data_IF_489790428798
#
_entry.id   IF_489790428798
#
_cell.length_a   1.000
_cell.length_b   1.000
_cell.length_c   1.000
_cell.angle_alpha   90.00
_cell.angle_beta   90.00
_cell.angle_gamma   90.00
#
_symmetry.space_group_name_H-M   'P 1'
#
loop_
_entity.id
_entity.type
_entity.pdbx_description
1 polymer ?
#
# COMPACT_ATOMS: atom_id res chain seq x y z
N UNK A 1 -0.40 -12.80 -18.43
CA UNK A 1 -1.57 -13.04 -17.39
C UNK A 1 -1.34 -11.76 -16.65
N UNK A 2 -2.06 -10.50 -16.62
CA UNK A 2 -2.00 -9.86 -15.79
C UNK A 2 -2.54 -9.85 -14.63
N UNK A 3 -2.09 -10.67 -13.16
CA UNK A 3 -2.47 -10.64 -12.04
C UNK A 3 -3.51 -9.66 -11.30
N UNK A 4 -4.93 -10.17 -11.43
CA UNK A 4 -6.19 -8.90 -10.66
C UNK A 4 -5.97 -9.23 -9.33
N UNK A 5 -6.40 -8.63 -7.99
CA UNK A 5 -6.39 -8.86 -6.93
C UNK A 5 -6.62 -10.65 -6.84
N UNK A 6 -5.29 -10.85 -6.21
CA UNK A 6 -5.00 -12.52 -5.94
C UNK A 6 -5.67 -13.98 -5.71
N UNK A 7 -6.73 -13.19 -4.66
CA UNK A 7 -8.13 -14.15 -4.41
C UNK A 7 -9.29 -14.61 -5.29
N UNK A 8 -9.59 -13.25 -5.90
CA UNK A 8 -10.98 -13.22 -6.96
C UNK A 8 -10.61 -13.39 -8.17
N UNK A 9 -9.06 -13.54 -8.53
CA UNK A 9 -8.93 -13.51 -10.31
C UNK A 9 -8.28 -14.94 -10.47
N UNK A 10 -7.87 -15.74 -9.20
CA UNK A 10 -7.90 -17.21 -9.87
C UNK A 10 -8.82 -18.08 -10.03
N UNK A 11 -10.04 -17.41 -8.68
CA UNK A 11 -10.91 -18.23 -8.72
C UNK A 11 -12.01 -18.37 -10.09
N UNK A 12 -11.87 -17.31 -11.07
CA UNK A 12 -12.34 -16.66 -12.74
C UNK A 12 -11.57 -17.16 -13.77
N UNK A 13 -10.97 -17.97 -13.15
CA UNK A 13 -9.89 -19.27 -14.76
C UNK A 13 -10.23 -20.44 -14.91
N UNK A 14 -11.11 -20.89 -13.80
CA UNK A 14 -11.27 -22.23 -13.71
C UNK A 14 -12.69 -22.72 -14.44
N UNK A 15 -12.85 -22.60 -16.00
CA UNK A 15 -14.13 -23.12 -16.58
C UNK A 15 -13.90 -24.50 -15.77
N UNK A 16 -15.44 -25.37 -15.75
CA UNK A 16 -15.82 -26.13 -15.48
C UNK A 16 -15.63 -27.39 -15.51
N UNK A 17 -13.96 -27.81 -15.81
CA UNK A 17 -14.00 -29.25 -15.78
C UNK A 17 -12.30 -29.64 -14.97
N UNK A 18 -12.25 -29.36 -14.33
CA UNK A 18 -10.77 -29.67 -13.25
C UNK A 18 -10.76 -28.95 -12.09
N UNK A 19 -11.43 -28.66 -10.96
CA UNK A 19 -10.57 -29.14 -9.77
C UNK A 19 -12.03 -29.85 -8.85
N UNK A 20 -11.72 -30.50 -7.61
CA UNK A 20 -12.24 -31.21 -7.43
C UNK A 20 -12.20 -30.34 -5.71
N UNK A 21 -11.34 -29.50 -5.60
CA UNK A 21 -11.09 -28.61 -4.31
C UNK A 21 -11.29 -27.51 -4.29
N UNK A 22 -12.64 -27.35 -3.23
CA UNK A 22 -13.04 -26.29 -2.97
C UNK A 22 -12.39 -24.79 -2.02
N UNK A 23 -11.32 -25.89 -1.32
CA UNK A 23 -10.41 -24.40 -0.38
C UNK A 23 -8.96 -24.55 -1.58
N UNK A 24 -8.83 -23.43 -1.01
CA UNK A 24 -7.67 -21.99 -1.62
C UNK A 24 -6.97 -21.91 -0.51
N UNK A 25 -5.72 -22.06 -0.84
CA UNK A 25 -4.13 -21.70 0.46
C UNK A 25 -3.02 -21.43 -0.22
N UNK A 26 -2.88 -20.03 0.07
CA UNK A 26 -1.81 -19.01 -0.52
C UNK A 26 -1.45 -17.99 0.68
N UNK A 27 -0.65 -17.46 -0.19
CA UNK A 27 0.30 -16.69 0.69
C UNK A 27 1.43 -15.65 0.23
N UNK A 28 2.18 -14.59 0.64
CA UNK A 28 2.91 -14.14 0.68
C UNK A 28 3.77 -13.70 1.81
N UNK A 29 5.49 -13.43 1.62
CA UNK A 29 6.14 -12.94 2.40
C UNK A 29 7.72 -12.53 1.72
N UNK A 30 8.21 -11.42 2.58
CA UNK A 30 9.63 -11.50 2.19
C UNK A 30 10.81 -11.09 3.24
N UNK A 31 11.88 -11.29 2.75
CA UNK A 31 12.61 -10.98 4.24
C UNK A 31 14.16 -10.08 3.81
N UNK A 32 14.26 -9.13 3.98
CA UNK A 32 14.59 -8.03 3.49
C UNK A 32 16.49 -7.42 4.47
N UNK A 33 17.49 -7.68 4.08
CA UNK A 33 18.29 -6.47 4.65
C UNK A 33 18.35 -5.41 3.93
N UNK A 34 18.28 -4.16 4.70
CA UNK A 34 18.54 -2.85 4.18
C UNK A 34 19.44 -2.29 5.10
N UNK A 35 20.41 -1.46 3.71
CA UNK A 35 21.41 -0.28 4.11
C UNK A 35 21.02 0.59 3.75
N UNK A 36 20.90 1.82 5.27
CA UNK A 36 20.62 3.00 4.97
C UNK A 36 22.39 3.72 5.47
N UNK A 37 22.44 4.94 4.13
CA UNK A 37 23.64 5.88 4.72
C UNK A 37 23.51 7.54 4.85
N UNK A 38 22.11 7.40 5.67
CA UNK A 38 21.80 8.40 6.51
C UNK A 38 21.26 8.02 8.12
N UNK A 39 21.26 9.03 8.70
CA UNK A 39 20.48 9.03 9.99
C UNK A 39 19.02 8.84 9.95
N UNK A 40 18.83 8.02 10.68
CA UNK A 40 17.04 7.82 10.87
C UNK A 40 16.54 9.02 11.93
N UNK A 41 17.62 9.44 12.83
CA UNK A 41 17.06 10.90 13.69
C UNK A 41 16.37 11.49 12.96
N UNK A 42 14.79 12.10 13.86
CA UNK A 42 13.82 12.70 13.07
C UNK A 42 14.39 14.44 12.91
N UNK A 43 15.65 15.05 13.41
CA UNK A 43 16.24 16.30 13.76
C UNK A 43 16.90 16.40 12.46
N UNK A 44 16.71 15.34 11.57
CA UNK A 44 18.10 15.49 10.43
C UNK A 44 17.45 17.00 9.38
N UNK A 45 15.88 16.83 9.53
CA UNK A 45 15.72 17.50 8.22
C UNK A 45 15.74 19.20 9.38
N UNK A 46 15.67 19.14 10.41
CA UNK A 46 15.64 20.53 10.87
C UNK A 46 16.96 21.26 11.18
N UNK A 47 18.19 19.99 11.14
CA UNK A 47 19.64 20.32 11.16
C UNK A 47 20.36 19.43 10.57
N UNK A 48 19.81 19.45 9.54
CA UNK A 48 21.27 18.86 8.15
C UNK A 48 22.46 19.06 8.70
N UNK A 49 22.71 20.30 8.76
CA UNK A 49 24.33 20.45 8.80
C UNK A 49 25.17 19.23 9.83
N UNK A 50 23.95 19.23 11.12
CA UNK A 50 24.21 18.55 11.94
C UNK A 50 24.53 16.90 11.59
N UNK A 51 23.74 16.20 10.72
CA UNK A 51 23.72 15.16 10.25
C UNK A 51 24.44 14.77 9.26
N UNK A 52 24.52 15.33 8.46
CA UNK A 52 25.29 15.55 6.85
C UNK A 52 26.20 14.11 7.36
N UNK A 53 27.55 13.65 8.10
CA UNK A 53 28.33 13.27 8.46
C UNK A 53 27.99 11.91 9.62
N UNK A 54 26.38 11.64 9.94
CA UNK A 54 26.26 11.13 11.01
C UNK A 54 25.99 9.05 10.16
N UNK A 55 26.70 8.22 11.17
CA UNK A 55 26.58 6.32 10.79
C UNK A 55 25.32 6.52 10.51
N UNK A 56 25.05 5.83 9.23
CA UNK A 56 23.85 5.33 9.32
C UNK A 56 23.54 3.98 9.50
N UNK A 57 22.71 3.02 9.41
CA UNK A 57 21.62 2.17 10.06
C UNK A 57 21.55 1.49 9.27
N UNK A 58 21.78 -0.02 9.30
CA UNK A 58 21.16 -1.69 9.11
C UNK A 58 19.82 -2.04 9.45
N UNK A 59 19.15 -2.44 8.82
CA UNK A 59 17.83 -3.48 9.11
C UNK A 59 17.70 -4.46 8.76
N UNK A 60 17.25 -5.49 9.65
CA UNK A 60 16.74 -6.55 8.81
C UNK A 60 14.90 -6.76 9.50
N UNK A 61 14.52 -7.22 8.40
CA UNK A 61 13.29 -6.67 8.36
C UNK A 61 12.53 -8.20 7.82
N UNK A 62 11.47 -8.92 7.97
CA UNK A 62 10.13 -9.62 7.57
C UNK A 62 8.71 -8.25 6.99
N UNK A 63 8.96 -7.74 6.59
CA UNK A 63 7.98 -6.46 6.09
C UNK A 63 6.37 -6.95 6.31
N UNK A 64 6.46 -9.05 5.75
CA UNK A 64 5.67 -9.32 5.50
C UNK A 64 5.63 -10.85 5.71
N UNK A 65 4.65 -11.32 6.36
CA UNK A 65 4.14 -12.69 6.71
C UNK A 65 2.72 -13.32 6.63
N UNK A 66 2.25 -13.15 5.30
CA UNK A 66 0.35 -13.59 5.18
C UNK A 66 0.18 -15.18 4.35
N UNK A 67 -0.80 -15.59 5.39
CA UNK A 67 -1.50 -16.86 4.85
C UNK A 67 -2.87 -15.81 4.66
N UNK A 68 -3.24 -16.99 2.91
CA UNK A 68 -4.59 -16.74 2.56
C UNK A 68 -5.01 -17.74 2.46
N UNK A 69 -7.02 -17.71 2.63
CA UNK A 69 -7.68 -18.97 2.88
C UNK A 69 -8.87 -18.62 2.41
N UNK A 70 -8.86 -19.27 1.34
CA UNK A 70 -10.50 -19.63 0.48
C UNK A 70 -11.36 -20.43 0.27
N UNK A 71 -12.86 -20.08 0.06
CA UNK A 71 -13.33 -21.62 0.13
C UNK A 71 -15.01 -21.34 -0.88
N UNK A 72 -15.12 -22.00 -1.72
CA UNK A 72 -15.92 -21.83 -2.80
C UNK A 72 -17.39 -22.84 -2.27
N UNK A 73 -18.13 -22.23 -1.56
CA UNK A 73 -19.31 -22.78 -1.31
C UNK A 73 -20.56 -23.39 -2.19
N UNK A 74 -20.10 -22.93 -3.34
CA UNK A 74 -20.79 -23.57 -4.89
C UNK A 74 -22.24 -22.44 -4.63
N UNK A 75 -23.03 -22.46 -6.08
CA UNK A 75 -23.93 -21.57 -6.16
C UNK A 75 -23.51 -19.88 -6.42
N UNK A 76 -22.24 -20.32 -6.28
CA UNK A 76 -21.55 -18.38 -6.88
C UNK A 76 -21.25 -17.76 -5.11
N UNK A 77 -21.69 -18.33 -4.02
CA UNK A 77 -21.23 -17.79 -2.59
C UNK A 77 -19.30 -18.46 -2.19
N UNK A 78 -18.99 -17.63 -2.03
CA UNK A 78 -17.45 -17.78 -1.13
C UNK A 78 -17.01 -16.61 -0.46
N UNK A 79 -16.10 -17.49 0.70
CA UNK A 79 -15.09 -16.47 1.69
C UNK A 79 -13.41 -16.41 1.42
N UNK A 80 -12.97 -15.35 1.60
CA UNK A 80 -11.79 -14.95 1.75
C UNK A 80 -11.36 -14.63 2.97
N UNK A 81 -10.04 -14.88 3.08
CA UNK A 81 -9.67 -14.36 4.65
C UNK A 81 -8.01 -13.77 4.32
N UNK A 82 -7.57 -13.01 4.40
CA UNK A 82 -5.48 -13.04 4.55
C UNK A 82 -5.39 -12.35 6.24
N UNK A 83 -4.21 -13.29 6.74
CA UNK A 83 -4.00 -12.65 7.98
C UNK A 83 -2.63 -12.21 7.56
N UNK A 84 -1.74 -11.15 7.88
CA UNK A 84 -0.75 -10.66 7.76
C UNK A 84 0.06 -10.80 9.43
N UNK A 85 0.93 -11.02 8.89
CA UNK A 85 2.30 -10.56 10.34
C UNK A 85 2.92 -9.70 9.94
N UNK A 86 2.83 -8.91 10.28
CA UNK A 86 3.68 -7.43 9.80
C UNK A 86 5.31 -7.60 11.05
N UNK A 87 6.62 -7.51 10.69
CA UNK A 87 7.42 -7.50 11.16
C UNK A 87 7.74 -8.51 12.19
N UNK A 88 7.35 -9.75 11.66
CA UNK A 88 6.81 -10.94 12.31
C UNK A 88 8.16 -11.92 12.68
N UNK A 89 9.20 -11.75 13.29
CA UNK A 89 10.17 -12.63 13.54
C UNK A 89 11.18 -11.36 14.11
N UNK A 90 11.06 -10.30 14.13
CA UNK A 90 11.93 -9.48 15.11
C UNK A 90 11.51 -9.80 16.48
N UNK A 91 11.66 -10.60 17.66
CA UNK A 91 11.27 -10.80 18.44
C UNK A 91 11.15 -9.71 19.34
N UNK A 92 11.71 -8.63 19.49
CA UNK A 92 11.45 -7.65 20.55
C UNK A 92 11.30 -6.21 20.13
N UNK A 93 10.40 -5.39 20.37
CA UNK A 93 10.43 -4.29 19.78
C UNK A 93 10.14 -3.53 21.48
N UNK A 94 11.22 -2.57 21.55
CA UNK A 94 11.08 -1.59 22.54
C UNK A 94 10.44 -0.68 22.06
N UNK A 95 8.99 -0.53 22.12
CA UNK A 95 8.14 0.75 22.19
C UNK A 95 8.52 2.08 23.16
N UNK A 96 9.58 2.78 22.42
CA UNK A 96 10.01 4.23 23.45
C UNK A 96 8.88 4.64 23.12
N UNK A 97 7.65 4.93 24.23
CA UNK A 97 6.35 5.70 24.30
C UNK A 97 7.18 6.79 25.13
N UNK A 98 7.89 7.86 23.94
CA UNK A 98 8.48 8.93 24.39
C UNK A 98 7.03 9.89 24.15
N UNK A 99 6.24 9.99 25.75
CA UNK A 99 5.89 11.71 26.28
C UNK A 99 4.35 11.18 26.64
N UNK A 100 3.71 10.25 26.92
CA UNK A 100 2.11 9.76 26.80
C UNK A 100 2.14 10.92 28.45
N UNK A 101 2.90 10.23 29.17
CA UNK A 101 3.01 10.37 31.00
C UNK A 101 3.84 11.04 31.87
N UNK A 102 4.87 11.40 30.92
CA UNK A 102 5.78 11.89 31.63
C UNK A 102 6.47 10.88 32.51
N UNK A 103 6.94 9.87 32.33
CA UNK A 103 7.17 8.27 33.06
C UNK A 103 7.68 7.67 32.34
N UNK A 104 9.17 7.29 32.08
CA UNK A 104 9.64 7.16 30.70
C UNK A 104 9.22 5.35 31.23
N UNK A 105 8.39 4.89 30.76
CA UNK A 105 8.32 3.40 31.11
C UNK A 105 8.73 2.73 29.52
N UNK A 106 9.48 2.09 29.42
CA UNK A 106 10.23 0.88 28.54
C UNK A 106 9.41 -0.20 28.75
N UNK A 107 8.06 0.00 27.91
CA UNK A 107 7.63 -1.67 27.64
C UNK A 107 8.42 -2.32 26.72
N UNK A 108 9.15 -3.38 26.94
CA UNK A 108 9.39 -4.61 26.25
C UNK A 108 8.24 -5.51 25.36
N UNK A 109 7.42 -5.30 24.71
CA UNK A 109 6.53 -5.91 23.93
C UNK A 109 7.47 -6.28 23.16
N UNK A 110 7.07 -7.57 22.79
CA UNK A 110 7.60 -9.25 22.15
C UNK A 110 6.79 -8.68 20.33
N UNK A 111 7.84 -8.22 19.65
CA UNK A 111 6.91 -7.37 18.27
C UNK A 111 6.48 -8.40 17.25
N UNK A 112 6.01 -7.52 16.62
CA UNK A 112 5.21 -8.23 15.37
C UNK A 112 3.77 -8.02 15.42
N UNK A 113 3.19 -6.83 14.65
CA UNK A 113 1.24 -7.05 14.71
C UNK A 113 1.09 -7.84 13.73
N UNK A 114 -0.18 -8.54 14.36
CA UNK A 114 -1.00 -9.56 13.86
C UNK A 114 -2.51 -8.67 12.83
N UNK A 115 -2.26 -8.12 12.15
CA UNK A 115 -3.79 -7.82 11.24
C UNK A 115 -4.77 -9.00 10.34
N UNK A 116 -5.60 -8.35 10.48
CA UNK A 116 -6.53 -8.91 9.09
C UNK A 116 -6.92 -8.18 8.28
N UNK A 117 -6.08 -8.40 7.02
CA UNK A 117 -6.29 -7.79 6.20
C UNK A 117 -7.60 -7.67 5.05
N UNK A 118 -7.86 -9.00 5.42
CA UNK A 118 -9.12 -9.55 4.67
C UNK A 118 -9.57 -10.10 5.50
N UNK A 119 -11.36 -10.13 5.21
CA UNK A 119 -12.27 -10.80 5.81
C UNK A 119 -13.29 -10.63 5.01
N UNK A 120 -13.39 -11.54 3.90
CA UNK A 120 -15.07 -11.34 3.09
C UNK A 120 -16.01 -12.38 2.97
N UNK A 121 -17.21 -12.04 2.50
CA UNK A 121 -18.09 -13.01 2.04
C UNK A 121 -18.85 -12.18 0.51
N UNK A 122 -18.43 -13.32 0.02
CA UNK A 122 -18.96 -12.73 -1.92
C UNK A 122 -20.08 -13.48 -2.60
N UNK A 123 -21.22 -12.94 -3.17
CA UNK A 123 -21.50 -13.87 -3.85
C UNK A 123 -21.80 -12.83 -5.33
N UNK A 124 -21.57 -13.95 -5.96
CA UNK A 124 -21.36 -14.15 -7.37
C UNK A 124 -22.63 -14.37 -8.13
N UNK A 125 -23.22 -13.25 -9.20
CA UNK A 125 -24.38 -13.37 -9.60
C UNK A 125 -24.34 -14.04 -11.25
N UNK A 126 -23.47 -12.95 -11.65
CA UNK A 126 -23.06 -12.90 -12.84
C UNK A 126 -21.62 -12.09 -13.28
N UNK A 127 -21.24 -12.74 -14.45
CA UNK A 127 -20.11 -11.69 -15.00
C UNK A 127 -20.23 -10.45 -14.91
N UNK A 128 -21.42 -9.81 -14.40
CA UNK A 128 -21.70 -8.21 -14.92
C UNK A 128 -21.91 -8.12 -13.31
N UNK A 129 -22.49 -8.67 -12.24
CA UNK A 129 -22.87 -7.95 -11.10
C UNK A 129 -22.01 -9.29 -10.21
N UNK A 130 -21.49 -8.72 -9.19
CA UNK A 130 -21.35 -9.93 -7.89
C UNK A 130 -21.43 -8.63 -6.58
N UNK A 131 -21.58 -9.05 -5.51
CA UNK A 131 -21.54 -8.17 -4.26
C UNK A 131 -20.31 -8.97 -2.96
N UNK A 132 -19.51 -8.20 -3.00
CA UNK A 132 -18.45 -8.79 -1.91
C UNK A 132 -18.79 -8.06 -0.48
N UNK A 133 -18.84 -8.20 0.74
CA UNK A 133 -19.13 -7.34 2.48
C UNK A 133 -17.94 -8.27 3.14
N UNK A 134 -17.57 -7.15 3.83
CA UNK A 134 -17.01 -7.63 4.85
C UNK A 134 -15.83 -6.53 4.69
N UNK A 135 -14.08 -7.26 5.79
CA UNK A 135 -13.22 -6.52 5.37
C UNK A 135 -12.80 -6.65 3.96
N UNK A 136 -12.65 -5.81 3.16
CA UNK A 136 -12.00 -5.48 2.34
C UNK A 136 -11.01 -4.75 1.28
N UNK A 137 -10.05 -4.84 0.46
CA UNK A 137 -9.18 -4.00 0.28
C UNK A 137 -9.84 -2.90 -1.03
N UNK A 138 -9.65 -1.93 -0.44
CA UNK A 138 -9.95 -0.44 -0.90
C UNK A 138 -8.77 -0.29 -2.31
N UNK A 139 -10.19 -0.21 -3.68
CA UNK A 139 -9.63 -0.19 -4.96
C UNK A 139 -8.88 1.15 -4.92
N UNK A 140 -8.39 2.42 -4.61
CA UNK A 140 -7.74 3.31 -5.02
C UNK A 140 -6.41 3.27 -4.69
N UNK A 141 -5.89 3.70 -6.13
CA UNK A 141 -4.24 3.17 -6.63
C UNK A 141 -4.00 1.98 -7.12
N UNK A 142 -2.29 2.10 -7.83
CA UNK A 142 -1.87 1.32 -8.42
C UNK A 142 -1.42 -0.29 -7.24
N UNK A 143 -1.21 0.41 -6.15
CA UNK A 143 -0.06 -0.32 -4.88
C UNK A 143 -0.86 -1.01 -4.51
N UNK A 144 -2.27 -0.36 -3.71
CA UNK A 144 -3.35 -1.43 -3.30
C UNK A 144 -4.24 -2.65 -4.19
N UNK A 145 -4.54 -2.11 -5.12
CA UNK A 145 -4.53 -3.29 -6.38
C UNK A 145 -3.43 -4.53 -6.73
N UNK A 146 -2.18 -4.26 -6.38
CA UNK A 146 -1.36 -5.03 -6.44
C UNK A 146 0.28 -4.82 -6.05
N UNK A 147 -0.27 -5.15 -4.58
CA UNK A 147 0.48 -5.22 -3.34
C UNK A 147 1.26 -6.39 -2.98
N UNK A 148 1.42 -7.38 -3.51
CA UNK A 148 2.14 -9.25 -3.50
C UNK A 148 3.62 -8.60 -4.28
N UNK A 149 4.47 -8.82 -3.10
CA UNK A 149 5.57 -8.45 -3.23
C UNK A 149 6.34 -9.03 -4.55
N UNK A 150 5.91 -9.66 -5.35
CA UNK A 150 6.10 -10.43 -7.07
C UNK A 150 5.58 -9.68 -7.93
N UNK A 151 5.23 -8.50 -7.62
CA UNK A 151 4.05 -7.38 -8.58
C UNK A 151 4.78 -6.45 -8.72
N UNK A 152 5.93 -5.59 -7.60
CA UNK A 152 6.72 -4.90 -7.86
C UNK A 152 8.13 -5.02 -7.76
N UNK A 153 9.01 -4.47 -8.75
CA UNK A 153 10.47 -4.76 -9.21
C UNK A 153 11.11 -4.24 -7.51
N UNK A 154 11.07 -3.40 -6.89
CA UNK A 154 11.37 -3.15 -5.30
C UNK A 154 11.47 -3.99 -4.49
N UNK A 155 12.39 -3.73 -3.50
CA UNK A 155 12.30 -4.93 -2.06
C UNK A 155 10.84 -4.10 -1.46
N UNK A 156 10.89 -3.24 -1.07
CA UNK A 156 9.52 -2.03 -0.40
C UNK A 156 8.64 -1.64 -1.79
N UNK A 157 7.58 -1.76 -1.37
CA UNK A 157 6.07 -0.78 -2.13
C UNK A 157 6.73 0.54 -3.11
N UNK A 158 6.33 0.68 -3.71
CA UNK A 158 6.44 1.96 -4.39
C UNK A 158 6.17 3.17 -3.47
N UNK A 159 7.28 4.34 -3.15
CA UNK A 159 7.24 4.99 -1.97
C UNK A 159 6.39 5.95 -2.32
N UNK A 160 6.13 7.34 -3.10
CA UNK A 160 5.00 8.15 -2.87
C UNK A 160 3.75 7.58 -2.86
N UNK A 161 2.78 6.82 -3.31
CA UNK A 161 1.84 5.64 -3.66
C UNK A 161 1.56 5.56 -1.95
N UNK A 162 2.74 5.03 -1.30
CA UNK A 162 2.79 4.33 -0.40
C UNK A 162 2.78 5.22 0.99
N UNK A 163 2.92 6.32 0.89
CA UNK A 163 3.46 7.68 1.44
C UNK A 163 2.04 8.53 1.76
N UNK A 164 1.48 8.92 0.90
CA UNK A 164 0.50 9.60 0.49
C UNK A 164 -1.08 9.13 1.01
N UNK A 165 -1.01 7.67 0.85
CA UNK A 165 -2.53 6.86 0.96
C UNK A 165 -2.18 5.78 1.99
N UNK A 166 -2.96 4.95 2.66
CA UNK A 166 -2.97 4.06 3.22
C UNK A 166 -2.24 2.57 2.08
N UNK A 167 -1.82 1.80 2.95
CA UNK A 167 -1.17 0.67 2.00
C UNK A 167 -0.69 -0.06 2.95
N UNK A 168 -1.13 -0.96 2.73
CA UNK A 168 -2.52 -2.02 2.13
C UNK A 168 -3.62 -1.25 2.53
N UNK A 169 -4.38 -0.41 1.91
CA UNK A 169 -5.23 0.36 2.24
C UNK A 169 -6.87 -0.80 2.49
N UNK A 170 -7.18 -1.10 2.98
CA UNK A 170 -8.11 -2.10 3.48
C UNK A 170 -9.27 -1.35 5.05
N UNK A 171 -10.49 -1.69 4.74
CA UNK A 171 -11.63 -1.25 5.12
C UNK A 171 -12.59 -2.21 5.21
N UNK A 172 -13.78 -2.16 6.17
CA UNK A 172 -14.99 -2.94 6.64
C UNK A 172 -16.16 -2.12 5.53
N UNK A 173 -16.68 -2.99 4.41
CA UNK A 173 -18.14 -2.29 4.01
C UNK A 173 -18.67 -3.56 2.78
N UNK A 174 -18.64 -2.69 1.72
CA UNK A 174 -19.56 -3.66 0.74
C UNK A 174 -18.87 -2.67 -0.83
N UNK A 175 -18.87 -3.92 -1.49
CA UNK A 175 -18.54 -3.92 -2.85
C UNK A 175 -19.49 -4.10 -3.96
N UNK A 176 -19.48 -3.69 -4.66
CA UNK A 176 -19.97 -4.36 -6.14
C UNK A 176 -19.14 -4.30 -7.42
N UNK A 177 -19.24 -4.77 -7.69
CA UNK A 177 -17.78 -5.41 -9.25
C UNK A 177 -18.26 -6.16 -9.93
N UNK A 178 -17.99 -6.01 -11.32
CA UNK A 178 -18.68 -6.97 -12.40
C UNK A 178 -16.83 -6.73 -13.57
N UNK A 179 -17.69 -7.39 -14.42
CA UNK A 179 -16.73 -7.07 -15.80
C UNK A 179 -17.61 -7.00 -16.78
N UNK A 180 -17.59 -6.33 -18.05
CA UNK A 180 -17.68 -5.75 -19.71
C UNK A 180 -17.00 -5.98 -20.39
N UNK A 181 -17.04 -7.06 -21.03
CA UNK A 181 -16.01 -7.20 -22.85
C UNK A 181 -14.42 -6.76 -21.85
N UNK A 182 -13.74 -6.15 -21.93
CA UNK A 182 -12.56 -5.39 -21.99
C UNK A 182 -12.30 -4.91 -20.49
N UNK A 183 -13.51 -4.44 -20.22
CA UNK A 183 -13.78 -3.71 -18.63
C UNK A 183 -14.16 -4.63 -17.53
N UNK A 184 -12.96 -3.95 -16.88
CA UNK A 184 -13.67 -3.95 -15.21
C UNK A 184 -14.02 -3.38 -14.08
N UNK A 185 -14.92 -3.40 -13.33
CA UNK A 185 -15.11 -2.16 -13.25
C UNK A 185 -15.73 -2.49 -10.83
N UNK A 186 -15.40 -1.56 -10.48
CA UNK A 186 -15.62 -2.21 -8.61
C UNK A 186 -15.99 -0.30 -8.08
N UNK A 187 -17.23 -0.97 -7.21
CA UNK A 187 -17.76 0.66 -6.66
C UNK A 187 -17.75 -0.04 -5.24
N UNK A 188 -17.44 0.87 -3.95
CA UNK A 188 -17.36 0.60 -2.69
C UNK A 188 -17.65 1.67 -1.58
N UNK A 189 -18.77 1.08 -0.74
CA UNK A 189 -19.64 2.28 0.39
C UNK A 189 -18.66 1.82 1.42
N UNK A 190 -17.96 2.69 2.34
CA UNK A 190 -16.77 2.23 3.40
C UNK A 190 -17.23 3.22 4.66
N UNK A 191 -16.54 3.32 5.43
CA UNK A 191 -16.58 4.28 6.53
C UNK A 191 -15.56 5.20 5.68
N UNK A 192 -15.36 6.47 6.37
CA UNK A 192 -14.62 7.83 5.96
C UNK A 192 -13.52 7.26 6.27
N UNK A 193 -12.15 8.09 6.04
CA UNK A 193 -10.86 8.03 6.59
C UNK A 193 -11.54 8.95 8.22
N UNK A 194 -10.38 8.90 9.04
CA UNK A 194 -10.23 9.69 10.57
C UNK A 194 -9.62 10.76 10.32
N UNK A 195 -9.66 12.23 9.95
CA UNK A 195 -9.00 13.23 9.77
C UNK A 195 -7.88 13.72 10.87
N UNK A 196 -8.39 12.98 12.36
CA UNK A 196 -7.27 13.21 13.27
C UNK A 196 -6.09 12.27 13.37
N UNK A 197 -6.15 11.44 12.65
CA UNK A 197 -4.92 11.10 12.24
C UNK A 197 -4.23 11.07 11.04
N UNK A 198 -4.23 12.18 10.19
CA UNK A 198 -3.78 12.86 9.54
C UNK A 198 -2.58 14.22 9.77
N UNK A 199 -1.27 13.65 8.72
CA UNK A 199 -0.48 14.21 9.73
C UNK A 199 0.53 15.20 8.33
N UNK A 200 1.87 15.77 8.38
CA UNK A 200 2.80 16.52 7.82
C UNK A 200 3.74 15.57 7.20
N UNK A 201 3.90 14.56 7.36
CA UNK A 201 4.69 13.16 6.64
C UNK A 201 4.58 12.83 5.71
N UNK A 202 3.02 11.84 5.92
CA UNK A 202 2.10 10.75 5.14
C UNK A 202 0.94 11.44 4.69
N UNK A 203 0.39 12.27 4.79
CA UNK A 203 -1.09 13.04 4.21
C UNK A 203 -2.00 12.28 5.16
N UNK A 204 -2.81 11.51 4.88
CA UNK A 204 -3.59 10.89 5.21
C UNK A 204 -3.88 9.78 5.15
N UNK A 205 -2.52 8.80 5.38
CA UNK A 205 -1.80 8.01 5.05
C UNK A 205 -2.41 6.76 6.38
N UNK A 206 -2.25 7.62 7.63
CA UNK A 206 -2.61 6.89 8.69
C UNK A 206 -4.55 6.64 9.28
N UNK A 207 -4.89 7.91 7.52
CA UNK A 207 -6.65 7.56 8.21
C UNK A 207 -7.36 6.56 8.25
N UNK A 208 -6.64 5.21 7.70
CA UNK A 208 -7.35 4.38 8.00
C UNK A 208 -7.32 3.40 9.43
N UNK A 209 -6.77 3.78 10.09
CA UNK A 209 -6.47 3.75 11.48
C UNK A 209 -7.11 3.31 12.30
N UNK A 210 -7.25 2.76 13.65
CA UNK A 210 -8.44 3.23 14.38
C UNK A 210 -7.78 3.24 15.91
N UNK A 211 -7.56 3.91 16.92
CA UNK A 211 -7.67 3.82 17.97
C UNK A 211 -8.54 3.37 18.96
N UNK A 212 -9.28 2.56 18.34
CA UNK A 212 -10.33 1.75 19.11
C UNK A 212 -10.80 0.25 18.48
N UNK A 213 -11.32 -0.72 19.55
CA UNK A 213 -11.42 -2.18 18.82
C UNK A 213 -12.32 -2.02 17.70
N UNK A 214 -12.61 -1.48 16.92
CA UNK A 214 -13.49 -1.12 16.22
C UNK A 214 -13.55 0.54 14.98
N UNK A 215 -13.29 0.57 14.24
CA UNK A 215 -13.82 1.48 13.03
C UNK A 215 -15.17 2.33 13.62
N UNK A 216 -14.76 3.52 13.79
CA UNK A 216 -15.82 4.69 12.91
C UNK A 216 -16.43 4.78 12.10
N UNK A 217 -17.97 5.17 12.15
CA UNK A 217 -18.32 5.02 10.73
C UNK A 217 -19.67 6.22 10.64
N UNK A 218 -19.33 7.14 11.63
CA UNK A 218 -20.37 8.11 11.77
C UNK A 218 -20.34 8.64 9.97
N UNK A 219 -19.43 8.89 9.52
CA UNK A 219 -19.31 9.16 8.01
C UNK A 219 -18.87 7.80 7.07
N UNK A 220 -19.55 8.05 6.01
CA UNK A 220 -19.73 7.44 5.38
C UNK A 220 -18.51 7.98 3.76
N UNK A 221 -17.56 6.97 2.96
CA UNK A 221 -17.07 7.48 1.73
C UNK A 221 -17.58 6.25 0.30
N UNK A 222 -17.10 6.70 -1.09
CA UNK A 222 -17.16 5.94 -1.95
C UNK A 222 -16.12 6.20 -2.52
N UNK A 223 -15.41 4.96 -3.01
CA UNK A 223 -14.55 4.40 -3.72
C UNK A 223 -14.95 3.47 -4.95
N UNK A 224 -14.30 3.76 -5.98
CA UNK A 224 -14.04 3.27 -7.40
C UNK A 224 -13.01 3.26 -7.91
N UNK A 225 -13.33 2.08 -8.89
CA UNK A 225 -12.05 1.49 -9.98
C UNK A 225 -12.43 0.85 -11.21
N UNK A 226 -12.55 1.65 -12.47
CA UNK A 226 -12.33 1.11 -13.85
C UNK A 226 -10.81 0.76 -14.39
N UNK A 227 -10.76 -1.03 -14.75
CA UNK A 227 -9.60 -1.21 -15.60
C UNK A 227 -10.48 -1.17 -17.01
N UNK A 228 -8.93 -0.98 -17.65
CA UNK A 228 -9.63 -1.32 -19.21
C UNK A 228 -8.31 -2.33 -19.95
N UNK A 229 -8.51 -3.26 -20.40
CA UNK A 229 -7.35 -4.72 -21.03
C UNK A 229 -8.08 -4.90 -22.12
N UNK A 230 -8.10 -3.76 -23.34
CA UNK A 230 -8.76 -4.11 -24.40
C UNK A 230 -7.56 -4.16 -25.15
N UNK A 231 -5.95 -4.09 -25.05
CA UNK A 231 -5.02 -4.63 -25.84
C UNK A 231 -3.71 -5.25 -25.14
N UNK A 232 -3.92 -6.28 -26.00
CA UNK A 232 -2.95 -7.45 -25.05
C UNK A 232 -1.33 -6.89 -24.49
N UNK A 233 -1.42 -7.26 -23.39
CA UNK A 233 -0.42 -6.91 -22.00
C UNK A 233 -0.37 -5.29 -21.76
N UNK A 234 -1.74 -4.59 -21.99
CA UNK A 234 -1.80 -3.34 -21.41
C UNK A 234 -2.66 -3.10 -20.78
N UNK A 235 -2.90 -2.87 -19.76
CA UNK A 235 -4.16 -2.43 -19.01
C UNK A 235 -3.85 -0.97 -18.28
N UNK A 236 -4.76 -0.48 -18.20
CA UNK A 236 -5.10 1.32 -18.54
C UNK A 236 -6.24 1.60 -16.96
N UNK A 237 -5.92 2.32 -16.13
CA UNK A 237 -6.92 2.34 -14.83
C UNK A 237 -7.04 3.72 -14.59
N UNK A 238 -8.35 4.26 -13.54
CA UNK A 238 -8.67 5.00 -13.19
C UNK A 238 -9.40 4.49 -12.21
N UNK A 239 -8.79 5.18 -10.72
CA UNK A 239 -9.72 5.09 -9.53
C UNK A 239 -9.67 6.39 -8.38
N UNK A 240 -10.36 6.11 -7.81
CA UNK A 240 -10.76 7.39 -6.71
C UNK A 240 -11.63 6.66 -5.64
N UNK A 241 -11.46 7.93 -4.52
CA UNK A 241 -11.89 7.74 -3.38
C UNK A 241 -12.69 9.44 -3.25
N UNK A 242 -13.82 9.82 -1.80
CA UNK A 242 -14.54 10.64 -1.37
C UNK A 242 -15.10 10.59 -0.65
N UNK A 243 -14.58 11.36 0.68
CA UNK A 243 -15.36 11.20 2.39
C UNK A 243 -15.21 11.96 3.05
N UNK A 244 -16.26 12.55 3.75
CA UNK A 244 -16.31 13.44 4.80
C UNK A 244 -15.50 12.54 5.81
N UNK A 245 -14.40 13.54 6.30
CA UNK A 245 -13.20 12.99 7.20
C UNK A 245 -13.42 13.80 8.68
N UNK A 246 -13.98 14.97 8.63
CA UNK A 246 -14.14 15.61 10.07
C UNK A 246 -14.10 15.30 11.24
N UNK A 247 -15.11 14.79 10.78
CA UNK A 247 -15.91 13.98 12.23
C UNK A 247 -16.28 12.36 11.80
N UNK A 248 -15.31 11.57 11.61
CA UNK A 248 -15.27 10.06 11.55
C UNK A 248 -14.72 10.05 12.68
N UNK A 249 -14.95 10.31 13.69
CA UNK A 249 -15.07 9.83 15.23
C UNK A 249 -15.87 9.27 16.25
N UNK A 250 -15.30 8.61 17.19
CA UNK A 250 -16.76 8.21 17.98
C UNK A 250 -17.16 9.77 19.15
N UNK A 251 -16.22 10.36 19.06
CA UNK A 251 -16.12 11.89 19.98
C UNK A 251 -17.01 12.93 19.24
N UNK A 252 -18.08 12.38 19.22
CA UNK A 252 -18.66 13.65 18.24
C UNK A 252 -18.80 14.78 18.86
N UNK A 253 -18.41 15.86 18.64
CA UNK A 253 -17.79 17.44 19.32
C UNK A 253 -18.87 17.91 18.46
N UNK A 254 -19.99 18.42 19.20
CA UNK A 254 -21.28 19.27 18.62
C UNK A 254 -20.92 20.78 18.52
N UNK A 255 -19.89 21.42 17.51
CA UNK A 255 -19.18 22.68 17.65
C UNK A 255 -20.83 23.69 17.31
N UNK A 256 -21.05 24.96 18.21
CA UNK A 256 -21.61 25.41 18.14
C UNK A 256 -21.37 26.65 17.09
N UNK A 257 -22.69 27.47 16.15
CA UNK A 257 -22.19 28.19 15.05
C UNK A 257 -21.06 29.34 15.26
N UNK A 258 -20.99 29.69 16.54
CA UNK A 258 -19.91 30.59 16.92
C UNK A 258 -18.32 30.06 16.56
N UNK A 259 -18.12 28.57 16.94
CA UNK A 259 -17.58 28.19 16.61
C UNK A 259 -16.77 28.07 15.30
N UNK A 260 -15.34 28.25 15.03
CA UNK A 260 -14.41 28.30 13.77
C UNK A 260 -15.07 26.78 12.86
N UNK A 261 -15.03 25.97 13.89
CA UNK A 261 -15.39 23.96 13.08
C UNK A 261 -16.91 23.90 12.69
N UNK A 262 -17.22 25.11 13.22
CA UNK A 262 -18.94 24.57 12.31
C UNK A 262 -19.01 24.49 11.16
N UNK A 263 -20.14 23.44 10.91
CA UNK A 263 -19.72 23.16 9.47
C UNK A 263 -18.98 22.27 8.37
N UNK A 264 -17.37 22.33 9.34
CA UNK A 264 -16.39 21.57 8.44
C UNK A 264 -16.59 20.40 8.32
N UNK A 265 -16.93 19.55 7.74
CA UNK A 265 -16.72 18.73 6.72
C UNK A 265 -15.32 17.67 6.44
N UNK A 266 -14.14 18.26 6.05
CA UNK A 266 -12.96 17.43 5.94
C UNK A 266 -13.12 17.13 4.33
N UNK A 267 -13.75 17.11 3.67
CA UNK A 267 -14.22 16.42 2.28
C UNK A 267 -12.86 16.31 1.66
N UNK A 268 -12.90 14.68 1.67
CA UNK A 268 -11.64 14.38 1.13
C UNK A 268 -11.56 14.01 -0.75
N UNK A 269 -11.14 13.78 -1.41
CA UNK A 269 -11.14 13.56 -2.58
C UNK A 269 -9.82 12.84 -3.28
N UNK A 270 -9.69 11.58 -3.78
CA UNK A 270 -8.29 11.12 -4.40
C UNK A 270 -8.83 10.77 -5.72
N UNK A 271 -8.17 11.46 -6.77
CA UNK A 271 -7.86 10.72 -8.26
C UNK A 271 -6.41 10.04 -8.03
N UNK A 272 -6.54 8.65 -8.65
CA UNK A 272 -5.90 7.96 -9.65
C UNK A 272 -5.90 7.44 -10.49
N UNK A 273 -4.43 7.84 -11.98
CA UNK A 273 -4.70 6.98 -12.95
C UNK A 273 -3.04 6.30 -12.49
N UNK A 274 -3.54 4.65 -13.20
CA UNK A 274 -2.51 3.74 -13.27
C UNK A 274 -2.33 3.16 -14.18
N UNK A 275 -1.28 2.76 -14.96
CA UNK A 275 -0.98 1.81 -16.35
C UNK A 275 0.06 0.78 -16.13
N UNK A 276 -0.35 -0.63 -16.40
CA UNK A 276 0.97 -1.45 -16.34
C UNK A 276 1.05 -2.26 -18.06
N UNK A 277 1.59 -2.43 -18.65
CA UNK A 277 2.22 -2.75 -19.81
C UNK A 277 2.90 -4.20 -19.83
N UNK A 278 2.93 -5.36 -20.33
CA UNK A 278 3.83 -6.63 -20.10
C UNK A 278 3.99 -7.04 -21.90
N UNK A 279 5.02 -6.63 -22.07
CA UNK A 279 5.53 -7.94 -23.19
C UNK A 279 6.42 -9.58 -22.88
N UNK A 280 6.96 -9.80 -23.67
CA UNK A 280 7.71 -10.98 -23.44
C UNK A 280 8.49 -11.01 -22.43
N UNK A 281 9.48 -9.28 -22.55
CA UNK A 281 11.47 -8.96 -22.23
C UNK A 281 10.89 -7.66 -21.19
N UNK A 282 9.70 -7.22 -21.49
CA UNK A 282 9.63 -5.48 -20.61
C UNK A 282 8.23 -5.74 -19.97
N UNK A 283 8.75 -5.34 -18.60
CA UNK A 283 7.63 -4.98 -17.65
C UNK A 283 7.74 -3.01 -17.89
N UNK A 284 6.51 -2.33 -17.77
CA UNK A 284 6.41 -1.26 -17.44
C UNK A 284 5.34 -0.31 -16.65
N UNK A 285 5.25 0.13 -15.90
CA UNK A 285 4.04 0.56 -14.80
C UNK A 285 4.59 2.67 -14.50
N UNK A 286 3.02 2.45 -14.27
CA UNK A 286 3.03 3.87 -13.56
C UNK A 286 2.02 4.42 -12.93
N UNK A 287 1.83 5.41 -12.47
CA UNK A 287 0.71 5.95 -11.59
C UNK A 287 1.17 7.46 -11.94
N UNK A 288 -0.47 8.16 -11.56
CA UNK A 288 -0.39 9.36 -10.96
C UNK A 288 -1.50 9.62 -9.91
N UNK A 289 -1.18 10.16 -8.91
CA UNK A 289 -2.23 10.64 -7.86
C UNK A 289 -2.17 11.94 -7.71
N UNK A 290 -3.43 12.13 -7.38
CA UNK A 290 -3.86 13.58 -6.55
C UNK A 290 -4.80 13.35 -5.97
N UNK A 291 -4.60 14.05 -4.49
CA UNK A 291 -5.56 14.57 -3.83
C UNK A 291 -5.75 15.73 -3.24
N UNK A 292 -7.26 16.27 -2.59
CA UNK A 292 -7.62 17.81 -2.13
C UNK A 292 -8.14 17.56 -0.99
N UNK A 293 -7.66 17.51 -0.01
CA UNK A 293 -8.00 17.88 1.35
C UNK A 293 -9.27 19.04 1.93
N UNK A 294 -10.39 19.32 1.97
CA UNK A 294 -11.36 20.34 2.22
C UNK A 294 -11.26 20.83 3.76
N UNK A 295 -11.35 21.95 4.27
CA UNK A 295 -11.21 22.16 5.31
C UNK A 295 -9.84 22.05 5.96
N UNK A 296 -8.75 21.89 5.19
CA UNK A 296 -6.70 21.51 5.66
C UNK A 296 -6.59 22.13 6.40
N UNK A 297 -6.62 23.59 6.76
CA UNK A 297 -6.56 24.30 7.57
C UNK A 297 -6.93 24.89 9.06
N UNK A 298 -8.27 23.94 9.03
CA UNK A 298 -9.10 23.73 10.52
C UNK A 298 -8.59 22.58 10.48
N UNK A 299 -8.72 21.33 10.18
CA UNK A 299 -8.21 20.12 10.59
C UNK A 299 -6.68 20.74 11.02
N UNK A 300 -5.76 21.03 10.30
CA UNK A 300 -4.34 21.47 10.93
C UNK A 300 -4.46 22.07 12.52
N UNK A 301 -5.16 23.09 12.52
CA UNK A 301 -5.90 24.14 13.98
C UNK A 301 -5.81 23.36 14.80
N UNK A 302 -7.02 21.70 14.54
CA UNK A 302 -7.48 21.17 15.22
C UNK A 302 -6.71 20.40 15.59
N UNK A 303 -5.63 19.55 15.15
CA UNK A 303 -4.73 18.56 15.32
C UNK A 303 -3.80 19.12 16.17
N UNK A 304 -3.38 20.39 15.69
CA UNK A 304 -1.89 20.75 16.10
C UNK A 304 -2.64 21.29 18.02
N UNK A 305 -3.48 22.06 18.49
CA UNK A 305 -4.04 21.86 19.52
C UNK A 305 -4.93 20.83 20.43
N UNK A 306 -4.64 19.69 19.53
CA UNK A 306 -5.06 18.73 20.61
C UNK A 306 -4.45 18.06 21.73
N UNK A 307 -5.23 18.41 22.97
CA UNK A 307 -4.23 18.03 24.52
C UNK A 307 -3.85 17.18 24.11
N UNK A 308 -2.77 16.73 25.01
CA UNK A 308 -1.28 15.51 25.00
C UNK A 308 -2.09 15.10 26.11
N UNK A 309 -3.29 14.60 26.04
CA UNK A 309 -3.71 13.42 26.92
C UNK A 309 -3.23 12.45 26.79
N UNK A 310 -2.57 11.16 28.29
CA UNK A 310 -2.36 10.25 28.53
C UNK A 310 -3.16 9.02 27.56
N UNK A 311 -2.87 8.58 26.39
CA UNK A 311 -3.15 7.86 25.63
C UNK A 311 -3.84 8.06 24.49
N UNK A 312 -3.55 9.45 24.23
CA UNK A 312 -3.94 9.89 22.44
C UNK A 312 -2.87 9.97 21.46
N UNK A 313 -3.23 9.22 20.48
CA UNK A 313 -2.18 8.11 19.77
C UNK A 313 -2.57 9.65 18.29
N UNK A 314 -3.11 10.19 18.45
CA UNK A 314 -3.09 11.76 17.30
C UNK A 314 -1.94 12.43 17.19
N UNK A 315 -1.51 12.56 15.87
CA UNK A 315 -0.33 12.96 15.38
C UNK A 315 -0.59 14.90 15.72
N UNK A 316 0.17 15.40 16.67
CA UNK A 316 0.20 17.06 16.88
C UNK A 316 0.76 17.93 15.45
N UNK A 317 0.30 17.35 14.23
CA UNK A 317 1.35 18.11 13.21
C UNK A 317 -0.13 18.93 12.47
N UNK A 318 0.62 19.59 11.20
CA UNK A 318 -0.15 19.87 10.40
C UNK A 318 -0.45 19.18 9.03
N UNK A 319 -1.81 19.18 8.51
CA UNK A 319 -1.79 18.48 7.21
C UNK A 319 -2.02 19.09 5.91
N UNK A 320 -1.25 18.69 4.65
CA UNK A 320 -1.88 19.43 3.55
C UNK A 320 -2.86 19.30 2.52
N UNK A 321 -3.27 20.58 1.95
CA UNK A 321 -4.43 20.92 1.45
C UNK A 321 -4.76 19.72 0.18
N UNK A 322 -3.54 19.61 -0.31
CA UNK A 322 -3.39 18.51 -1.06
C UNK A 322 -1.95 17.86 -1.28
N UNK A 323 -2.17 16.77 -1.66
CA UNK A 323 -0.80 15.63 -2.44
C UNK A 323 -0.71 15.14 -2.93
N UNK A 324 0.12 14.55 -3.97
CA UNK A 324 0.32 14.00 -4.86
C UNK A 324 1.82 13.47 -5.47
N UNK A 325 1.29 12.66 -5.98
CA UNK A 325 1.98 11.12 -6.38
C UNK A 325 2.60 11.07 -7.80
N UNK A 326 3.80 10.97 -8.23
CA UNK A 326 3.86 10.47 -9.70
C UNK A 326 5.25 9.53 -9.73
N UNK A 327 4.79 8.20 -10.38
CA UNK A 327 5.48 7.05 -10.44
C UNK A 327 5.41 6.22 -11.92
N UNK A 328 6.91 6.15 -12.15
CA UNK A 328 7.14 5.70 -13.29
C UNK A 328 8.16 4.12 -12.81
N UNK A 329 7.88 3.13 -13.12
CA UNK A 329 9.17 1.96 -12.98
C UNK A 329 9.04 0.76 -14.70
N UNK A 330 10.12 0.81 -14.71
CA UNK A 330 10.56 -0.24 -15.80
C UNK A 330 11.41 -1.19 -16.27
N UNK A 331 11.31 -2.64 -16.48
CA UNK A 331 11.90 -4.02 -16.03
C UNK A 331 12.18 -4.42 -17.16
N UNK A 332 13.47 -5.12 -17.57
CA UNK A 332 13.82 -5.84 -18.93
C UNK A 332 14.31 -7.32 -18.09
N UNK A 333 13.38 -8.61 -18.93
CA UNK A 333 14.00 -9.59 -18.80
C UNK A 333 15.51 -9.65 -19.26
N UNK A 334 16.42 -9.71 -19.24
CA UNK A 334 17.62 -10.00 -19.64
C UNK A 334 17.72 -11.57 -20.17
N UNK A 335 17.17 -12.12 -19.74
CA UNK A 335 17.37 -13.56 -20.40
C UNK A 335 16.33 -14.39 -21.66
N UNK A 336 15.08 -12.99 -21.54
CA UNK A 336 14.70 -12.91 -22.79
C UNK A 336 15.26 -12.33 -23.83
N UNK A 337 15.60 -10.50 -23.97
CA UNK A 337 16.25 -9.89 -24.31
C UNK A 337 17.48 -10.83 -25.00
N UNK A 338 17.87 -11.22 -24.41
CA UNK A 338 19.52 -11.85 -24.84
C UNK A 338 19.31 -13.42 -25.54
N UNK A 339 18.12 -13.78 -25.28
CA UNK A 339 18.02 -15.14 -25.79
C UNK A 339 18.55 -16.47 -24.83
N UNK A 340 19.67 -15.78 -23.95
CA UNK A 340 19.74 -16.83 -23.04
C UNK A 340 18.47 -17.40 -22.20
N UNK A 341 17.25 -18.16 -22.57
CA UNK A 341 15.62 -18.45 -22.58
C UNK A 341 16.53 -19.96 -22.51
N UNK A 342 16.62 -20.19 -21.01
CA UNK A 342 17.14 -21.22 -20.11
C UNK A 342 16.19 -22.82 -20.37
N UNK A 343 16.25 -23.30 -21.76
CA UNK A 343 15.39 -24.46 -21.22
C UNK A 343 16.09 -25.66 -20.48
N UNK A 344 16.77 -25.43 -19.64
CA UNK A 344 17.49 -25.92 -18.26
C UNK A 344 15.89 -26.40 -17.09
N UNK A 345 15.43 -27.68 -17.78
CA UNK A 345 14.27 -28.01 -16.82
C UNK A 345 14.86 -28.23 -15.81
N UNK A 346 14.81 -27.66 -14.86
CA UNK A 346 14.90 -27.71 -13.20
C UNK A 346 13.60 -28.75 -12.74
N UNK A 347 14.33 -29.75 -13.05
CA UNK A 347 13.12 -31.01 -12.32
C UNK A 347 12.13 -31.52 -13.24
N UNK A 348 12.44 -32.68 -13.94
CA UNK A 348 11.66 -33.48 -14.52
C UNK A 348 10.21 -34.07 -13.54
N UNK A 349 9.40 -33.23 -13.03
CA UNK A 349 8.31 -34.04 -12.49
C UNK A 349 7.42 -34.34 -13.38
N UNK A 350 6.32 -35.82 -13.50
CA UNK A 350 5.18 -36.17 -14.68
C UNK A 350 4.44 -34.93 -14.56
N UNK A 351 4.37 -33.80 -14.33
CA UNK A 351 3.30 -32.69 -14.53
C UNK A 351 3.87 -30.75 -14.90
N UNK A 352 5.20 -31.74 -16.17
CA UNK A 352 5.90 -30.41 -16.78
C UNK A 352 5.22 -29.38 -16.96
N UNK A 353 4.65 -28.01 -16.48
CA UNK A 353 4.90 -26.80 -17.14
C UNK A 353 6.62 -26.24 -16.76
N UNK A 354 6.68 -26.18 -18.00
CA UNK A 354 8.37 -25.64 -18.46
C UNK A 354 8.19 -24.33 -17.86
N UNK A 355 8.71 -24.00 -16.47
CA UNK A 355 9.08 -22.44 -15.74
C UNK A 355 9.79 -22.27 -16.22
N UNK A 356 10.36 -21.18 -17.06
CA UNK A 356 11.64 -20.23 -17.31
C UNK A 356 11.67 -19.51 -16.54
N UNK A 357 13.10 -19.61 -15.66
CA UNK A 357 13.87 -18.13 -14.65
C UNK A 357 13.52 -17.10 -15.41
N UNK A 358 13.75 -16.00 -14.92
CA UNK A 358 14.07 -15.12 -15.44
C UNK A 358 14.92 -14.07 -14.20
N UNK A 359 15.14 -12.74 -15.04
CA UNK A 359 16.71 -11.56 -14.48
C UNK A 359 15.75 -10.94 -15.17
N UNK A 360 15.60 -9.50 -14.16
CA UNK A 360 14.90 -8.28 -14.52
C UNK A 360 16.09 -7.48 -14.02
N UNK A 361 16.63 -6.77 -14.68
CA UNK A 361 16.82 -5.32 -14.82
C UNK A 361 15.79 -4.43 -14.44
N UNK A 362 15.86 -3.64 -13.30
CA UNK A 362 15.17 -2.46 -13.41
C UNK A 362 15.60 -1.21 -13.18
N UNK A 363 14.48 -0.28 -13.27
CA UNK A 363 14.94 1.45 -12.70
C UNK A 363 13.80 1.84 -12.19
N UNK A 364 13.26 2.50 -11.27
CA UNK A 364 12.10 3.03 -10.80
C UNK A 364 12.37 4.89 -10.50
N UNK A 365 11.65 5.59 -10.98
CA UNK A 365 11.92 7.10 -10.51
C UNK A 365 10.34 7.09 -10.11
N UNK A 366 10.44 7.78 -8.46
CA UNK A 366 9.14 8.45 -7.70
C UNK A 366 9.22 9.76 -7.49
N UNK A 367 8.47 10.66 -7.75
CA UNK A 367 7.83 12.02 -7.04
C UNK A 367 6.86 12.25 -6.80
N UNK A 368 6.83 12.64 -5.25
CA UNK A 368 5.61 13.07 -4.62
C UNK A 368 5.90 14.22 -3.61
N UNK A 369 5.27 14.82 -3.31
CA UNK A 369 4.79 15.53 -1.90
C UNK A 369 3.15 15.53 -1.24
N UNK A 370 3.93 14.90 0.08
CA UNK A 370 3.13 14.92 0.69
C UNK A 370 1.93 15.61 1.78
N UNK A 371 2.96 16.95 1.18
CA UNK A 371 2.27 18.53 2.04
C UNK A 371 2.13 19.56 0.96
N UNK A 372 1.40 19.77 0.41
CA UNK A 372 1.49 21.00 -0.62
C UNK A 372 0.51 21.99 0.63
N UNK A 373 0.72 23.05 1.34
CA UNK A 373 0.09 23.73 2.31
C UNK A 373 -0.95 24.31 1.97
N UNK A 374 -2.37 24.72 3.17
CA UNK A 374 -3.34 25.52 2.78
C UNK A 374 -2.55 26.71 2.98
N UNK A 375 -4.07 27.57 2.54
CA UNK A 375 -3.50 29.47 2.55
C UNK A 375 -3.37 29.72 4.00
N UNK A 376 -1.86 30.62 4.66
CA UNK A 376 -1.66 31.14 5.62
C UNK A 376 -0.69 29.92 6.31
N UNK A 377 -0.97 28.40 5.68
CA UNK A 377 0.41 27.60 6.03
C UNK A 377 1.70 27.76 5.98
N UNK A 378 2.94 27.41 6.26
CA UNK A 378 3.91 27.26 5.84
C UNK A 378 4.48 25.94 4.91
N UNK A 379 5.12 26.35 4.07
CA UNK A 379 5.29 24.83 3.23
C UNK A 379 6.30 24.07 3.75
N UNK A 380 6.86 22.93 4.12
CA UNK A 380 7.43 21.55 4.73
C UNK A 380 7.99 20.89 3.43
N UNK A 381 9.19 21.67 3.32
CA UNK A 381 10.19 21.52 1.80
C UNK A 381 10.70 19.66 1.81
N UNK A 382 10.71 19.27 2.80
CA UNK A 382 11.18 17.78 3.01
C UNK A 382 10.47 16.85 2.83
N UNK A 383 9.07 17.49 2.79
CA UNK A 383 7.55 16.07 2.57
C UNK A 383 7.88 15.99 1.14
N UNK A 384 7.89 16.72 -0.10
CA UNK A 384 8.45 16.72 -1.62
C UNK A 384 9.43 15.91 -1.62
N UNK A 385 9.68 14.36 -2.47
CA UNK A 385 10.82 13.91 -2.41
C UNK A 385 10.99 13.04 -3.47
N UNK A 386 12.41 12.99 -4.45
CA UNK A 386 12.23 12.05 -5.08
C UNK A 386 12.87 11.17 -5.33
N UNK A 387 12.77 10.25 -5.78
CA UNK A 387 13.30 8.59 -5.17
C UNK A 387 13.93 8.09 -6.63
N UNK A 388 15.56 7.77 -6.26
CA UNK A 388 15.31 6.91 -7.94
C UNK A 388 16.17 5.76 -7.35
N UNK A 389 15.41 4.96 -7.62
CA UNK A 389 15.99 3.35 -7.66
C UNK A 389 16.64 2.27 -9.20
N UNK A 390 17.60 1.44 -8.79
CA UNK A 390 17.72 0.46 -9.51
C UNK A 390 18.16 -0.93 -8.96
N UNK A 391 17.85 -1.57 -9.41
CA UNK A 391 18.47 -3.57 -9.08
C UNK A 391 18.00 -4.09 -9.90
N UNK A 392 18.23 -5.72 -9.77
CA UNK A 392 18.35 -6.92 -10.03
C UNK A 392 17.30 -7.84 -9.31
N UNK A 393 16.37 -8.29 -10.18
CA UNK A 393 15.73 -9.39 -9.63
C UNK A 393 15.86 -10.69 -10.07
N UNK A 394 16.20 -11.57 -9.83
CA UNK A 394 15.93 -13.15 -9.94
C UNK A 394 14.88 -14.24 -9.79
N UNK A 395 14.53 -14.40 -10.74
CA UNK A 395 13.23 -15.33 -10.40
C UNK A 395 13.53 -17.21 -10.97
N UNK A 396 14.24 -17.79 -9.68
CA UNK A 396 14.13 -18.92 -9.67
C UNK A 396 12.86 -19.94 -10.52
N UNK A 397 11.79 -19.46 -9.70
CA UNK A 397 10.41 -19.68 -10.24
C UNK A 397 9.57 -18.67 -10.31
N UNK A 398 8.07 -18.36 -10.91
CA UNK A 398 7.32 -17.30 -11.28
C UNK A 398 7.03 -16.94 -9.63
N UNK A 399 6.98 -17.73 -8.45
CA UNK A 399 6.57 -17.49 -6.88
C UNK A 399 7.47 -17.05 -6.07
N UNK A 400 8.84 -17.11 -6.81
CA UNK A 400 10.16 -17.03 -6.11
C UNK A 400 10.43 -16.13 -6.84
N UNK A 401 11.40 -14.74 -5.63
CA UNK A 401 12.09 -13.48 -6.34
C UNK A 401 13.15 -13.49 -5.25
N UNK A 402 14.96 -13.50 -5.85
CA UNK A 402 15.80 -12.76 -4.84
C UNK A 402 15.98 -11.62 -5.93
N UNK A 403 15.71 -10.35 -4.80
CA UNK A 403 15.94 -9.39 -5.14
C UNK A 403 17.01 -8.34 -4.55
N UNK A 404 18.09 -7.31 -5.30
CA UNK A 404 18.81 -6.42 -4.85
C UNK A 404 18.31 -4.86 -5.56
N UNK A 405 18.81 -3.84 -4.29
CA UNK A 405 18.45 -2.76 -5.37
C UNK A 405 18.97 -1.78 -4.32
N UNK A 406 19.33 -0.95 -5.17
CA UNK A 406 19.96 0.84 -4.26
C UNK A 406 19.28 2.01 -5.44
N UNK A 407 18.92 2.78 -4.02
CA UNK A 407 18.51 3.98 -4.49
C UNK A 407 19.05 5.42 -3.66
N UNK A 408 18.23 6.37 -4.15
CA UNK A 408 18.84 7.29 -3.16
C UNK A 408 17.21 8.24 -3.21
N UNK A 409 16.70 8.97 -2.31
CA UNK A 409 15.84 10.10 -2.02
C UNK A 409 16.21 11.07 -2.23
N UNK A 410 16.30 11.95 -3.19
CA UNK A 410 16.52 13.20 -3.91
C UNK A 410 16.05 14.39 -2.67
N UNK A 411 16.12 15.26 -2.02
CA UNK A 411 15.45 16.19 -1.16
C UNK A 411 15.60 17.65 -1.62
N UNK A 412 15.24 18.76 -1.45
CA UNK A 412 15.41 19.80 -1.57
C UNK A 412 16.91 20.84 -1.08
N UNK A 413 17.47 21.59 -1.87
CA UNK A 413 19.50 21.04 -1.04
C UNK A 413 19.52 21.73 -0.10
N UNK A 414 18.97 22.27 1.13
CA UNK A 414 18.67 22.19 1.84
C UNK A 414 19.10 21.20 3.08
N UNK A 415 18.81 20.12 2.47
CA UNK A 415 19.00 18.73 3.20
C UNK A 415 19.86 17.94 2.68
N UNK A 416 20.13 16.62 3.29
CA UNK A 416 21.08 15.27 2.78
C UNK A 416 20.01 14.92 2.35
N UNK A 417 20.78 14.32 0.83
CA UNK A 417 20.19 13.12 0.19
C UNK A 417 20.37 11.73 1.05
N UNK A 418 19.26 10.87 0.57
CA UNK A 418 18.86 9.73 1.60
C UNK A 418 19.35 8.65 0.62
N UNK A 419 20.62 8.16 0.27
CA UNK A 419 20.94 6.87 -0.10
C UNK A 419 20.92 5.65 0.85
N UNK A 420 20.31 4.41 -0.12
CA UNK A 420 20.09 3.36 0.53
C UNK A 420 20.64 2.23 -0.51
N UNK A 421 20.67 0.83 0.14
CA UNK A 421 20.88 -0.16 -0.46
C UNK A 421 19.99 -1.56 0.12
N UNK A 422 19.74 -2.62 -0.39
CA UNK A 422 18.84 -3.13 0.37
C UNK A 422 19.28 -4.81 -0.65
N UNK A 423 18.60 -5.79 -0.05
CA UNK A 423 18.49 -7.08 -0.83
C UNK A 423 17.62 -8.66 -0.23
N UNK A 424 16.82 -8.78 -0.57
CA UNK A 424 16.04 -9.93 0.12
C UNK A 424 15.24 -11.01 -0.74
N UNK A 425 14.70 -12.15 -0.25
CA UNK A 425 13.80 -12.83 -0.86
C UNK A 425 12.75 -12.82 -0.55
N UNK A 426 11.80 -12.85 -1.51
CA UNK A 426 10.26 -12.65 -1.65
C UNK A 426 9.49 -14.38 -2.44
N UNK A 427 8.55 -14.02 -1.49
CA UNK A 427 7.74 -15.08 -2.44
C UNK A 427 6.08 -14.75 -2.31
N UNK A 428 5.48 -15.35 -3.50
CA UNK A 428 4.02 -15.64 -3.26
C UNK A 428 3.44 -16.24 -4.25
N UNK A 429 2.01 -17.17 -3.36
CA UNK A 429 1.87 -18.12 -4.33
C UNK A 429 0.46 -19.00 -4.07
N UNK A 430 0.06 -19.84 -4.47
CA UNK A 430 -1.05 -20.45 -3.88
C UNK A 430 -0.44 -21.82 -4.35
N UNK A 431 -1.08 -22.99 -2.68
CA UNK A 431 -0.99 -24.38 -2.96
C UNK A 431 -2.02 -24.82 -3.58
N UNK A 432 -1.93 -25.15 -4.41
CA UNK A 432 -3.48 -25.97 -5.02
C UNK A 432 -2.65 -27.57 -4.58
N UNK A 433 -3.87 -28.34 -4.37
CA UNK A 433 -4.14 -30.09 -4.07
C UNK A 433 -4.57 -30.38 -5.50
#
# INVERSE_FOLDING_TARGET
>A
MLLAPALSAQNEQKTAKDSTSRLTIGGYGEAVFSRHFYSDNVFRYSHADRYKDAPGYSRLDLPHAVIMLGYDFGHGWSIGTEIEFEHGGVEAAVEKETEETGEFEQEIERGGEVALEQFWVQKRFNRHLNIRAGHIVVPVGMTNANHLPTQFFGLYRPEGENTIMPCTWHETGVSLWGKAGSWRYEVQLLPALNSNLFNDAGWVHNGSASPYEFRPANSLAGAARVDWSGIKGLRLSLSGYIGNTFNNDITTTVYPETSRYYGATGTLMIGCFDFAYKNRWLVLRGNVDYGHLGDASLISTRNKNQTTMTGNPYPHTAVGESAWDASIEAGVDLFQMFGFSDNRTIGKTEHSNIRTSKVYLFGRYDHYDSFVPADGWTDIEWAERQVVSVGVNYYPLPEIAIKAEGGVRLLASQYNNEPYCAIGITWAGFFKN
#
